data_IF_914365975457
#
_entry.id   IF_914365975457
#
_cell.length_a   1.000
_cell.length_b   1.000
_cell.length_c   1.000
_cell.angle_alpha   90.00
_cell.angle_beta   90.00
_cell.angle_gamma   90.00
#
_symmetry.space_group_name_H-M   'P 1'
#
loop_
_entity.id
_entity.type
_entity.pdbx_description
1 polymer ?
#
# COMPACT_ATOMS: atom_id res chain seq x y z
N UNK A 1 -44.64 -25.01 17.99
CA UNK A 1 -44.98 -26.39 18.80
C UNK A 1 -44.29 -27.17 18.19
N UNK A 2 -43.13 -28.11 19.43
CA UNK A 2 -42.77 -29.13 18.80
C UNK A 2 -43.45 -30.18 19.88
N UNK A 3 -44.42 -30.34 19.13
CA UNK A 3 -45.15 -32.11 19.28
C UNK A 3 -44.14 -33.59 19.92
N UNK A 4 -43.94 -33.58 20.81
CA UNK A 4 -43.19 -34.83 21.32
C UNK A 4 -44.43 -35.75 20.82
N UNK A 5 -43.65 -36.80 19.70
CA UNK A 5 -45.19 -38.11 19.07
C UNK A 5 -44.81 -39.31 20.27
N UNK A 6 -45.30 -39.84 20.42
CA UNK A 6 -45.46 -41.20 20.91
C UNK A 6 -44.78 -42.43 20.14
N UNK A 7 -44.47 -43.12 20.80
CA UNK A 7 -43.63 -44.14 20.01
C UNK A 7 -44.60 -45.34 19.43
N UNK A 8 -44.24 -45.66 18.76
CA UNK A 8 -45.30 -47.02 17.85
C UNK A 8 -46.34 -46.02 17.31
N UNK A 9 -46.45 -44.81 16.73
CA UNK A 9 -46.88 -44.08 16.19
C UNK A 9 -46.72 -44.13 14.87
N UNK A 10 -46.97 -43.76 13.73
CA UNK A 10 -46.85 -43.72 11.88
C UNK A 10 -46.68 -42.49 11.49
N UNK A 11 -45.70 -42.04 11.47
CA UNK A 11 -45.39 -40.16 10.51
C UNK A 11 -46.60 -40.28 9.73
N UNK A 12 -47.28 -39.72 9.29
CA UNK A 12 -48.51 -39.54 8.40
C UNK A 12 -48.21 -38.74 7.17
N UNK A 13 -46.61 -37.92 7.16
CA UNK A 13 -45.32 -37.36 6.16
C UNK A 13 -44.70 -38.30 5.39
N UNK A 14 -44.16 -39.39 6.34
CA UNK A 14 -43.03 -40.28 6.08
C UNK A 14 -43.31 -41.81 5.67
N UNK A 15 -44.89 -41.91 6.50
CA UNK A 15 -44.95 -43.16 6.36
C UNK A 15 -44.29 -44.35 7.44
N UNK A 16 -43.15 -43.59 7.98
CA UNK A 16 -42.23 -44.80 8.98
C UNK A 16 -42.77 -44.41 10.15
N UNK A 17 -42.74 -45.45 11.25
CA UNK A 17 -43.16 -45.94 12.35
C UNK A 17 -42.12 -45.19 13.34
N UNK A 18 -42.33 -44.41 14.09
CA UNK A 18 -41.70 -43.65 15.39
C UNK A 18 -41.01 -44.70 16.46
N UNK A 19 -40.15 -44.91 16.30
CA UNK A 19 -39.11 -45.74 17.80
C UNK A 19 -38.27 -44.73 18.85
N UNK A 20 -38.75 -45.85 20.09
CA UNK A 20 -38.12 -45.33 21.20
C UNK A 20 -36.45 -44.88 20.72
N UNK A 21 -35.77 -43.99 20.60
CA UNK A 21 -34.17 -44.47 20.83
C UNK A 21 -33.57 -44.46 22.45
N UNK A 22 -33.55 -45.57 22.53
CA UNK A 22 -32.88 -45.50 24.51
C UNK A 22 -31.80 -44.77 24.28
N UNK A 23 -31.14 -43.55 25.02
CA UNK A 23 -29.72 -43.17 25.41
C UNK A 23 -29.20 -43.99 26.07
N UNK A 24 -28.50 -45.00 25.94
CA UNK A 24 -27.31 -45.87 26.65
C UNK A 24 -26.72 -44.60 27.39
N UNK A 25 -26.49 -45.08 28.50
CA UNK A 25 -25.50 -43.89 29.67
C UNK A 25 -23.73 -43.72 29.42
N UNK A 26 -23.55 -44.68 28.01
CA UNK A 26 -22.40 -45.13 27.86
C UNK A 26 -21.90 -43.81 27.03
N UNK A 27 -21.08 -43.43 27.29
CA UNK A 27 -20.41 -42.48 25.77
C UNK A 27 -19.44 -42.80 25.80
N UNK A 28 -19.59 -42.85 24.20
CA UNK A 28 -18.34 -43.05 23.18
C UNK A 28 -17.00 -41.97 23.69
N UNK A 29 -16.12 -42.08 23.48
CA UNK A 29 -14.62 -41.15 23.58
C UNK A 29 -14.31 -41.46 21.62
N UNK A 30 -14.52 -40.14 21.21
CA UNK A 30 -14.73 -39.90 19.87
C UNK A 30 -13.00 -40.20 18.89
N UNK A 31 -12.20 -40.08 20.12
CA UNK A 31 -10.70 -40.85 18.82
C UNK A 31 -10.87 -42.00 19.24
N UNK A 32 -11.04 -42.64 20.75
CA UNK A 32 -10.80 -44.23 20.66
C UNK A 32 -11.46 -45.10 20.34
N UNK A 33 -12.92 -44.70 20.56
CA UNK A 33 -14.20 -45.57 20.09
C UNK A 33 -14.64 -45.25 18.51
N UNK A 34 -14.49 -44.24 18.37
CA UNK A 34 -15.21 -44.20 17.20
C UNK A 34 -13.62 -43.72 16.07
N UNK A 35 -13.18 -43.01 15.72
CA UNK A 35 -11.79 -42.41 15.30
C UNK A 35 -10.84 -43.63 14.87
N UNK A 36 -10.42 -44.35 15.83
CA UNK A 36 -8.95 -45.47 15.61
C UNK A 36 -10.05 -46.50 15.17
N UNK A 37 -11.34 -47.10 15.58
CA UNK A 37 -11.54 -48.44 15.16
C UNK A 37 -12.23 -48.22 14.01
N UNK A 38 -13.17 -46.78 13.80
CA UNK A 38 -14.34 -47.25 12.30
C UNK A 38 -13.47 -45.91 11.13
N UNK A 39 -12.37 -45.05 11.44
CA UNK A 39 -12.37 -43.89 10.55
C UNK A 39 -11.01 -44.67 9.93
N UNK A 40 -10.09 -44.74 8.59
CA UNK A 40 -8.86 -44.86 8.17
C UNK A 40 -7.87 -44.19 8.30
N UNK A 41 -6.35 -44.21 8.33
CA UNK A 41 -5.46 -43.34 9.16
C UNK A 41 -5.54 -42.67 8.08
N UNK A 42 -5.40 -41.09 7.82
CA UNK A 42 -5.27 -39.96 6.54
C UNK A 42 -3.91 -39.63 6.86
N UNK A 43 -3.22 -39.63 5.58
CA UNK A 43 -1.99 -39.25 5.86
C UNK A 43 -1.86 -37.83 5.54
N UNK A 44 -0.89 -36.75 6.72
CA UNK A 44 -1.35 -35.34 6.64
C UNK A 44 -0.69 -34.94 5.10
N UNK A 45 -1.27 -33.86 4.35
CA UNK A 45 -0.69 -33.37 3.09
C UNK A 45 0.35 -32.74 3.31
N UNK A 46 1.92 -32.95 2.67
CA UNK A 46 3.00 -32.48 2.70
C UNK A 46 2.74 -31.20 2.22
N UNK A 47 3.18 -30.09 3.19
CA UNK A 47 3.30 -28.42 3.05
C UNK A 47 4.03 -28.34 1.72
N UNK A 48 3.49 -27.53 0.78
CA UNK A 48 3.98 -27.15 -0.25
C UNK A 48 5.02 -25.86 0.30
N UNK A 49 6.11 -25.49 -0.34
CA UNK A 49 6.58 -24.67 0.06
C UNK A 49 6.09 -23.15 -0.03
N UNK A 50 6.15 -22.41 0.93
CA UNK A 50 5.43 -21.06 0.43
C UNK A 50 6.26 -20.25 -0.41
N UNK A 51 5.46 -18.37 -0.33
CA UNK A 51 5.98 -17.52 -0.89
C UNK A 51 7.90 -17.42 -0.11
N UNK A 52 8.65 -17.39 -0.74
CA UNK A 52 10.30 -17.05 -0.06
C UNK A 52 9.59 -15.57 1.00
N UNK A 53 10.17 -15.31 2.09
CA UNK A 53 10.00 -14.54 3.15
C UNK A 53 10.24 -12.94 2.09
N UNK A 54 9.58 -12.37 2.22
CA UNK A 54 9.80 -10.79 1.85
C UNK A 54 11.13 -10.15 2.81
N UNK A 55 12.05 -9.84 1.91
CA UNK A 55 13.20 -9.31 2.47
C UNK A 55 12.73 -7.81 2.70
N UNK A 56 12.06 -7.67 4.11
CA UNK A 56 11.52 -6.22 4.50
C UNK A 56 13.06 -6.25 4.93
N UNK A 57 13.49 -4.77 3.89
CA UNK A 57 14.42 -4.27 4.72
C UNK A 57 13.71 -3.33 5.58
N UNK A 58 14.79 -3.04 7.07
CA UNK A 58 14.44 -2.71 8.30
C UNK A 58 13.84 -1.37 7.59
N UNK A 59 12.83 -1.06 7.48
CA UNK A 59 12.10 0.65 7.41
C UNK A 59 12.40 1.76 8.49
N UNK A 60 13.81 1.68 8.81
CA UNK A 60 14.30 2.30 9.77
C UNK A 60 13.08 3.46 10.28
N UNK A 61 12.50 4.23 11.19
CA UNK A 61 12.92 5.48 12.00
C UNK A 61 13.40 6.30 11.27
N UNK A 62 14.63 6.03 11.42
CA UNK A 62 15.41 6.95 10.66
C UNK A 62 15.24 7.38 9.50
N UNK A 63 14.97 6.53 8.46
CA UNK A 63 14.47 6.44 6.48
C UNK A 63 13.14 7.53 7.01
N UNK A 64 12.58 7.43 7.88
CA UNK A 64 11.29 8.03 7.61
C UNK A 64 11.67 10.25 8.24
N UNK A 65 12.10 9.68 9.34
CA UNK A 65 12.75 11.35 9.37
C UNK A 65 13.56 11.99 8.36
N UNK A 66 14.79 11.38 7.89
CA UNK A 66 15.44 11.42 7.23
C UNK A 66 14.24 12.13 5.58
N UNK A 67 13.61 11.21 5.42
CA UNK A 67 12.93 11.40 4.05
C UNK A 67 11.78 12.53 3.99
N UNK A 68 11.41 13.14 6.00
CA UNK A 68 10.73 14.18 6.03
C UNK A 68 11.44 15.22 6.53
N UNK A 69 12.94 15.35 6.42
CA UNK A 69 13.57 16.47 6.73
C UNK A 69 13.81 16.99 5.09
N UNK A 70 13.97 15.75 3.73
CA UNK A 70 14.51 16.45 2.81
C UNK A 70 12.93 16.70 2.14
N UNK A 71 11.72 16.45 2.64
CA UNK A 71 10.44 17.21 2.58
C UNK A 71 10.63 18.59 2.19
N UNK A 72 10.88 18.70 3.88
CA UNK A 72 10.76 19.92 4.07
C UNK A 72 11.50 21.02 3.20
N UNK A 73 13.14 20.50 3.07
CA UNK A 73 13.74 21.14 2.11
C UNK A 73 13.15 21.22 1.14
N UNK A 74 12.70 20.15 0.21
CA UNK A 74 12.16 20.55 -1.04
C UNK A 74 10.52 21.29 -0.84
N UNK A 75 10.15 21.36 0.22
CA UNK A 75 8.94 22.02 0.26
C UNK A 75 9.66 23.76 0.24
N UNK A 76 10.23 24.47 1.15
CA UNK A 76 10.77 25.85 1.10
C UNK A 76 11.40 26.03 -0.51
N UNK A 77 11.80 24.96 -1.02
CA UNK A 77 12.50 25.34 -2.52
C UNK A 77 11.51 25.55 -3.36
N UNK A 78 10.16 24.60 -3.29
CA UNK A 78 8.72 25.28 -3.93
C UNK A 78 8.11 26.37 -3.49
N UNK A 79 8.15 26.67 -2.18
CA UNK A 79 7.83 28.42 -1.86
C UNK A 79 8.98 29.03 -2.45
N UNK A 80 9.80 29.10 -3.29
CA UNK A 80 10.31 30.13 -3.33
C UNK A 80 11.70 30.86 -2.23
N UNK A 81 11.53 30.05 -1.00
CA UNK A 81 12.00 30.20 0.30
C UNK A 81 11.20 31.31 0.94
N UNK A 82 9.85 31.49 0.52
CA UNK A 82 9.24 32.31 1.16
C UNK A 82 8.29 31.44 1.96
N UNK A 83 8.66 31.42 2.86
CA UNK A 83 7.65 30.44 4.15
C UNK A 83 7.81 31.49 5.17
N UNK A 84 6.92 32.64 5.28
CA UNK A 84 6.35 33.51 6.11
C UNK A 84 5.21 32.86 6.76
N UNK A 85 5.07 32.73 7.92
CA UNK A 85 3.85 32.03 9.27
C UNK A 85 3.92 31.39 9.27
N UNK A 86 5.40 29.83 8.43
CA UNK A 86 5.14 28.33 8.60
C UNK A 86 6.70 28.40 9.09
N UNK A 87 8.27 29.47 9.63
CA UNK A 87 9.13 29.47 9.69
C UNK A 87 9.15 28.71 10.77
N UNK A 88 8.64 28.71 12.45
CA UNK A 88 9.06 28.32 13.51
C UNK A 88 8.62 27.05 13.62
N UNK A 89 7.32 26.34 13.05
CA UNK A 89 7.07 25.33 12.94
C UNK A 89 7.83 24.61 11.64
N UNK A 90 8.64 24.77 10.75
CA UNK A 90 9.63 24.25 9.89
C UNK A 90 10.78 24.05 10.50
N UNK A 91 11.24 24.72 10.85
CA UNK A 91 12.73 24.62 11.82
C UNK A 91 12.42 23.68 13.30
N UNK A 92 11.50 23.67 13.79
CA UNK A 92 11.18 22.74 14.87
C UNK A 92 11.13 21.55 14.61
N UNK A 93 10.28 21.08 13.74
CA UNK A 93 9.82 19.96 12.79
C UNK A 93 11.14 19.33 12.57
N UNK A 94 12.00 20.72 11.72
CA UNK A 94 13.20 20.28 10.85
C UNK A 94 14.27 19.65 12.10
N UNK A 95 14.32 20.47 13.21
CA UNK A 95 15.63 20.07 14.39
C UNK A 95 15.36 19.08 15.17
N UNK A 96 13.94 18.35 15.11
CA UNK A 96 13.33 17.27 15.95
C UNK A 96 13.26 15.92 14.92
N UNK A 97 13.47 16.29 14.02
CA UNK A 97 13.78 15.14 13.13
C UNK A 97 15.60 15.05 12.66
N UNK A 98 16.01 15.78 12.84
CA UNK A 98 17.49 15.80 12.87
C UNK A 98 17.90 15.40 14.64
N UNK A 99 17.59 15.53 15.51
CA UNK A 99 17.36 15.15 16.66
C UNK A 99 17.76 13.87 16.51
N UNK A 100 16.50 13.18 16.33
CA UNK A 100 15.80 11.63 15.99
C UNK A 100 17.15 10.64 14.72
N UNK A 101 17.42 11.56 13.68
CA UNK A 101 18.55 10.86 13.31
C UNK A 101 19.90 11.12 12.90
N UNK A 102 20.33 11.65 14.31
CA UNK A 102 22.02 12.31 14.21
C UNK A 102 22.32 11.97 15.33
N UNK A 103 20.93 11.20 16.83
CA UNK A 103 21.16 11.24 18.35
C UNK A 103 21.98 12.46 18.63
N UNK A 104 22.33 13.37 18.24
CA UNK A 104 23.20 14.82 18.72
C UNK A 104 22.16 15.63 18.49
N UNK A 105 21.76 16.97 19.98
CA UNK A 105 20.74 17.70 20.06
C UNK A 105 21.73 19.29 19.78
N UNK A 106 23.25 18.86 19.79
CA UNK A 106 24.04 20.21 19.17
C UNK A 106 23.91 20.17 17.47
N UNK A 107 24.53 19.35 16.95
CA UNK A 107 24.56 18.94 15.52
C UNK A 107 23.07 19.54 14.92
N UNK A 108 21.98 19.06 15.55
CA UNK A 108 20.64 19.35 14.92
C UNK A 108 20.36 20.49 15.34
N UNK A 109 21.19 21.38 16.06
CA UNK A 109 20.71 23.26 17.04
C UNK A 109 21.73 23.49 15.33
N UNK A 110 22.56 23.34 14.85
CA UNK A 110 23.60 23.75 14.20
C UNK A 110 23.13 23.78 12.34
N UNK A 111 23.01 22.61 12.53
CA UNK A 111 21.84 22.05 11.22
C UNK A 111 20.25 22.85 11.04
N UNK A 112 19.67 23.06 12.15
CA UNK A 112 18.33 24.05 11.73
C UNK A 112 18.68 25.61 11.84
N UNK A 113 19.81 25.82 12.06
CA UNK A 113 20.29 27.60 11.70
C UNK A 113 20.69 27.41 10.60
N UNK A 114 21.46 26.53 9.58
CA UNK A 114 21.82 26.35 8.24
C UNK A 114 19.88 26.50 7.49
N UNK A 115 19.48 25.24 8.39
CA UNK A 115 18.13 25.76 7.30
C UNK A 115 17.40 26.71 7.44
N UNK A 116 17.11 27.57 8.68
CA UNK A 116 16.93 28.84 8.79
C UNK A 116 17.33 30.04 8.00
N UNK A 117 19.10 30.18 7.74
CA UNK A 117 19.46 31.18 6.92
C UNK A 117 19.35 30.78 5.36
N UNK A 118 18.83 29.77 5.04
CA UNK A 118 18.69 29.52 3.73
C UNK A 118 16.85 30.04 3.44
N UNK A 119 15.87 30.57 4.17
CA UNK A 119 14.66 31.16 4.25
C UNK A 119 15.09 32.65 3.55
N UNK A 120 14.54 33.19 2.94
CA UNK A 120 14.03 34.78 2.61
C UNK A 120 14.02 35.37 3.40
N UNK A 121 13.12 35.36 4.76
CA UNK A 121 13.29 36.20 5.91
C UNK A 121 13.51 35.52 6.73
N UNK A 122 14.76 34.99 7.39
CA UNK A 122 15.42 34.32 8.52
C UNK A 122 14.90 34.93 9.79
N UNK A 123 14.71 33.62 10.84
CA UNK A 123 14.58 34.24 12.26
C UNK A 123 15.47 34.57 12.60
N UNK A 124 15.54 35.56 14.06
CA UNK A 124 16.98 35.66 14.60
C UNK A 124 17.12 34.25 15.09
N UNK A 125 18.91 34.03 15.51
CA UNK A 125 19.51 33.05 15.94
C UNK A 125 18.29 32.69 17.51
N UNK A 126 18.72 33.47 18.25
CA UNK A 126 18.09 33.51 19.76
C UNK A 126 16.19 32.87 19.49
N UNK A 127 15.33 33.86 18.74
CA UNK A 127 14.20 33.34 18.67
C UNK A 127 14.10 31.75 17.85
N UNK A 128 15.12 31.30 17.00
CA UNK A 128 15.20 29.37 16.39
C UNK A 128 15.80 28.52 17.89
N UNK A 129 16.45 29.26 18.42
CA UNK A 129 17.04 28.44 19.65
C UNK A 129 15.60 28.22 20.99
N UNK A 130 14.98 29.40 20.52
CA UNK A 130 13.73 29.40 21.77
C UNK A 130 12.96 28.52 21.21
N UNK A 131 12.15 28.85 19.61
CA UNK A 131 11.18 28.02 19.27
C UNK A 131 11.46 27.01 19.29
N UNK A 132 12.55 26.25 19.03
CA UNK A 132 12.55 24.82 18.62
C UNK A 132 12.98 23.99 19.77
N UNK A 133 13.12 25.03 21.09
CA UNK A 133 13.55 24.03 22.39
C UNK A 133 13.00 22.83 22.76
N UNK A 134 12.35 22.71 22.89
CA UNK A 134 10.72 21.91 23.16
C UNK A 134 11.26 20.58 22.11
N UNK A 135 11.95 20.66 20.55
CA UNK A 135 12.60 19.46 20.26
C UNK A 135 13.16 18.72 20.75
N UNK A 136 14.17 19.15 21.12
CA UNK A 136 14.93 18.17 22.02
C UNK A 136 14.29 17.81 23.56
N UNK A 137 13.48 18.44 23.81
CA UNK A 137 12.55 17.90 25.58
C UNK A 137 12.07 16.47 24.71
N UNK A 138 11.46 16.80 23.52
CA UNK A 138 10.28 15.86 22.86
C UNK A 138 11.27 14.44 22.53
N UNK A 139 12.80 14.72 21.92
CA UNK A 139 13.71 13.74 21.32
C UNK A 139 13.83 12.94 22.73
N UNK A 140 14.50 13.49 24.11
CA UNK A 140 14.56 12.25 25.22
C UNK A 140 13.77 13.00 25.45
N UNK A 141 12.32 12.80 25.86
CA UNK A 141 11.63 11.99 26.31
C UNK A 141 10.91 10.68 25.31
N UNK A 142 11.06 10.89 23.94
CA UNK A 142 11.22 9.81 23.22
C UNK A 142 12.14 8.50 23.78
N UNK A 143 13.26 8.94 23.86
CA UNK A 143 14.64 8.05 24.23
C UNK A 143 14.24 7.48 25.58
N UNK A 144 13.14 7.79 26.76
CA UNK A 144 12.95 7.36 27.98
C UNK A 144 11.90 6.56 27.93
N UNK A 145 12.56 5.07 28.60
CA UNK A 145 10.99 4.05 28.57
C UNK A 145 10.26 4.44 29.61
N UNK A 146 10.57 5.14 30.15
CA UNK A 146 9.22 5.59 31.43
C UNK A 146 8.45 6.58 30.79
N UNK A 147 8.81 7.30 29.71
CA UNK A 147 8.13 8.31 29.24
C UNK A 147 7.33 7.43 27.80
N UNK A 148 7.71 6.87 27.23
CA UNK A 148 7.77 5.92 26.50
C UNK A 148 6.04 4.61 26.95
N UNK A 149 6.33 4.29 27.92
CA UNK A 149 5.12 4.02 28.64
C UNK A 149 3.97 4.47 29.04
N UNK A 150 4.25 5.66 29.64
CA UNK A 150 3.26 6.65 30.06
C UNK A 150 2.15 6.90 28.67
N UNK A 151 3.35 7.36 27.60
CA UNK A 151 2.89 7.48 25.96
C UNK A 151 1.73 6.57 25.98
N UNK A 152 2.07 5.06 25.85
CA UNK A 152 1.34 4.17 25.51
C UNK A 152 0.11 3.95 26.25
N UNK A 153 -0.04 4.18 27.26
CA UNK A 153 -1.12 3.94 28.30
C UNK A 153 -1.90 5.03 28.21
N UNK A 154 -1.38 6.05 27.63
CA UNK A 154 -2.38 6.85 27.29
C UNK A 154 -3.14 7.52 25.74
N UNK A 155 -2.51 5.92 25.38
CA UNK A 155 -2.99 5.59 23.83
C UNK A 155 -2.45 5.94 22.77
N UNK A 156 -1.21 6.48 22.96
CA UNK A 156 -0.15 7.22 22.13
C UNK A 156 0.73 6.14 21.35
N UNK A 157 1.28 6.38 20.10
CA UNK A 157 1.94 5.27 19.42
C UNK A 157 3.47 5.09 20.03
N UNK A 158 3.77 5.96 20.66
CA UNK A 158 5.10 6.13 22.03
C UNK A 158 5.27 7.65 22.06
N UNK A 159 6.29 7.97 22.82
CA UNK A 159 6.96 9.10 23.65
C UNK A 159 7.41 9.88 22.35
N UNK A 160 7.58 11.30 22.37
CA UNK A 160 7.36 12.26 21.99
C UNK A 160 6.31 12.82 20.23
N UNK A 161 6.99 13.61 19.70
CA UNK A 161 5.77 14.23 18.42
C UNK A 161 5.98 13.13 17.68
N UNK A 162 4.36 12.58 16.88
CA UNK A 162 4.11 11.06 16.43
C UNK A 162 3.25 11.93 15.20
N UNK A 163 3.75 13.02 14.24
CA UNK A 163 3.06 13.35 13.29
C UNK A 163 2.68 12.69 12.20
N UNK A 164 1.49 12.48 12.22
CA UNK A 164 0.60 11.97 10.81
C UNK A 164 0.93 12.81 9.76
N UNK A 165 0.76 12.29 8.62
CA UNK A 165 1.16 13.49 7.48
C UNK A 165 -0.09 14.55 7.20
N UNK A 166 -1.56 13.55 7.55
CA UNK A 166 -2.62 14.45 7.61
C UNK A 166 -2.04 16.23 8.25
N UNK A 167 -1.90 16.34 9.68
CA UNK A 167 -1.69 16.97 10.43
C UNK A 167 -0.23 17.68 10.07
N UNK A 168 1.09 17.59 9.22
CA UNK A 168 2.11 17.92 8.83
C UNK A 168 1.13 18.66 7.30
N UNK A 169 0.29 18.09 6.74
CA UNK A 169 -0.33 18.77 5.40
C UNK A 169 -1.24 19.81 5.93
N UNK A 170 -1.84 19.93 7.11
CA UNK A 170 -2.46 21.16 7.80
C UNK A 170 -1.95 21.93 8.12
N UNK A 171 -0.73 21.67 9.31
CA UNK A 171 0.28 22.86 9.96
C UNK A 171 1.11 23.69 9.48
N UNK A 172 1.06 22.82 7.76
CA UNK A 172 2.14 23.37 7.05
C UNK A 172 1.15 24.32 5.87
N UNK A 173 -0.29 24.15 5.65
CA UNK A 173 -0.96 24.47 4.72
C UNK A 173 -0.69 23.50 2.93
N UNK A 174 -0.45 22.64 2.90
CA UNK A 174 0.64 21.79 1.71
C UNK A 174 -0.40 21.76 0.91
N UNK A 175 -0.03 22.23 -0.30
CA UNK A 175 -1.33 21.98 -1.42
C UNK A 175 -0.85 20.75 -2.27
N UNK A 176 -2.14 20.41 -2.98
CA UNK A 176 -1.80 19.05 -3.96
C UNK A 176 -0.68 18.82 -4.90
N UNK A 177 -0.37 20.48 -4.92
CA UNK A 177 0.59 20.40 -5.90
C UNK A 177 2.02 20.41 -5.83
N UNK A 178 2.34 21.25 -4.73
CA UNK A 178 3.68 20.60 -3.97
C UNK A 178 3.48 18.78 -3.29
N UNK A 179 2.63 18.75 -3.00
CA UNK A 179 2.46 17.56 -2.54
C UNK A 179 3.19 16.55 -3.52
N UNK A 180 3.60 16.79 -4.99
CA UNK A 180 3.79 15.83 -5.97
C UNK A 180 5.11 15.59 -5.88
N UNK A 181 5.52 16.65 -5.48
CA UNK A 181 7.18 16.73 -5.47
C UNK A 181 7.86 16.17 -4.02
N UNK A 182 7.15 15.76 -2.78
CA UNK A 182 7.35 15.53 -1.40
C UNK A 182 7.34 13.61 -1.89
N UNK A 183 8.16 13.04 -1.08
CA UNK A 183 8.56 12.02 -1.10
C UNK A 183 7.70 11.07 -0.06
N UNK A 184 7.26 12.15 1.13
CA UNK A 184 6.79 11.12 2.26
C UNK A 184 5.64 12.26 3.16
N UNK A 185 5.55 13.35 3.01
CA UNK A 185 4.62 13.84 3.22
C UNK A 185 3.66 14.09 2.16
N UNK A 186 2.14 13.28 1.78
CA UNK A 186 1.68 12.96 0.95
C UNK A 186 0.36 12.78 1.67
N UNK A 187 -0.74 13.51 0.95
CA UNK A 187 -2.28 13.09 1.61
C UNK A 187 -2.41 11.75 0.90
N UNK A 188 -3.78 11.13 1.10
CA UNK A 188 -4.11 9.85 0.61
C UNK A 188 -4.64 9.86 -0.91
N UNK A 189 -4.82 10.97 -1.35
CA UNK A 189 -5.45 11.20 -3.06
C UNK A 189 -3.90 11.48 -3.76
N UNK A 190 -3.08 11.81 -3.61
CA UNK A 190 -1.74 11.66 -4.30
C UNK A 190 -1.16 10.49 -3.79
N UNK A 191 -1.39 9.45 -2.96
CA UNK A 191 -0.44 8.25 -2.35
C UNK A 191 -1.42 7.15 -3.45
N UNK A 192 -2.69 7.42 -3.58
CA UNK A 192 -3.27 6.76 -4.99
C UNK A 192 -3.33 7.11 -6.45
N UNK A 193 -2.81 8.11 -6.44
CA UNK A 193 -2.01 8.48 -7.77
C UNK A 193 -1.00 7.76 -7.87
N UNK A 194 -0.26 7.62 -7.17
CA UNK A 194 1.31 6.91 -7.56
C UNK A 194 1.28 6.11 -7.71
N UNK A 195 0.32 5.07 -6.61
CA UNK A 195 0.02 3.67 -6.47
C UNK A 195 -0.28 3.32 -7.60
N UNK A 196 -1.84 4.07 -8.54
CA UNK A 196 -2.61 3.89 -10.01
C UNK A 196 -1.21 3.99 -11.29
N UNK A 197 -0.92 4.93 -11.02
CA UNK A 197 0.29 5.52 -11.76
C UNK A 197 1.13 3.95 -12.24
N UNK A 198 1.76 3.31 -11.04
CA UNK A 198 2.90 2.56 -11.23
C UNK A 198 2.19 0.74 -11.52
N UNK A 199 0.80 0.91 -10.72
CA UNK A 199 -0.01 -0.41 -11.39
C UNK A 199 -0.40 -0.58 -13.09
N UNK A 200 -0.25 0.77 -13.18
CA UNK A 200 -0.61 0.69 -14.90
C UNK A 200 0.35 1.14 -15.36
N UNK A 201 1.89 1.32 -15.13
CA UNK A 201 3.02 1.06 -15.80
C UNK A 201 3.45 0.04 -15.57
N UNK A 202 3.39 -1.10 -14.40
CA UNK A 202 3.84 -2.32 -14.03
C UNK A 202 2.09 -3.21 -15.10
N UNK A 203 1.33 -3.18 -15.75
CA UNK A 203 0.58 -3.65 -16.17
C UNK A 203 0.47 -3.34 -17.64
N UNK A 204 1.57 -2.95 -17.99
CA UNK A 204 2.15 -2.34 -19.57
C UNK A 204 3.43 -3.60 -19.67
N UNK A 205 3.18 -4.71 -20.49
CA UNK A 205 4.59 -5.35 -21.29
C UNK A 205 5.46 -4.41 -21.84
N UNK A 206 6.18 -4.14 -22.39
CA UNK A 206 7.18 -3.28 -23.27
C UNK A 206 6.77 -2.33 -23.09
N UNK A 207 5.88 -1.19 -22.18
CA UNK A 207 4.79 -0.43 -22.44
C UNK A 207 3.61 -0.56 -23.44
N UNK A 208 2.90 -1.51 -23.74
CA UNK A 208 2.04 -1.28 -24.12
C UNK A 208 0.80 -2.33 -22.75
N UNK A 209 -0.13 -2.25 -23.44
CA UNK A 209 -1.79 -3.24 -23.00
C UNK A 209 -1.59 -4.25 -24.06
N UNK A 210 -2.50 -5.06 -23.25
CA UNK A 210 -2.40 -6.80 -23.53
C UNK A 210 -2.96 -6.35 -24.91
N UNK A 211 -4.46 -5.50 -25.40
CA UNK A 211 -4.72 -5.29 -26.68
C UNK A 211 -3.82 -4.26 -27.33
N UNK A 212 -3.19 -3.37 -26.56
CA UNK A 212 -2.34 -2.60 -27.59
C UNK A 212 -0.83 -4.13 -28.23
N UNK A 213 -0.81 -4.83 -27.51
CA UNK A 213 0.14 -5.71 -28.05
C UNK A 213 -0.76 -6.62 -29.00
N UNK A 214 -1.31 -7.34 -28.60
CA UNK A 214 -2.73 -7.98 -29.84
C UNK A 214 -2.77 -7.38 -31.05
N UNK A 215 -3.19 -6.14 -31.27
CA UNK A 215 -2.93 -5.27 -32.25
C UNK A 215 -1.75 -5.16 -32.72
N UNK A 216 -0.88 -4.99 -31.82
CA UNK A 216 0.42 -4.36 -32.98
C UNK A 216 1.06 -5.91 -33.48
N UNK A 217 1.17 -7.18 -32.90
CA UNK A 217 0.92 -8.46 -33.29
C UNK A 217 0.24 -8.53 -34.38
N UNK A 218 -1.45 -8.22 -34.73
CA UNK A 218 -1.62 -8.50 -35.75
C UNK A 218 -1.65 -7.76 -37.16
N UNK A 219 -1.07 -6.71 -36.80
CA UNK A 219 -0.80 -5.59 -37.42
C UNK A 219 0.81 -5.93 -38.36
N UNK A 220 1.52 -6.49 -37.65
CA UNK A 220 2.60 -7.04 -38.24
C UNK A 220 2.41 -8.72 -38.84
N UNK A 221 1.35 -9.24 -38.59
CA UNK A 221 1.33 -10.13 -39.02
C UNK A 221 0.43 -9.93 -40.76
N UNK A 222 -0.26 -8.96 -40.28
CA UNK A 222 -1.12 -8.67 -41.47
C UNK A 222 -0.09 -7.83 -42.71
N UNK A 223 1.28 -7.54 -42.36
CA UNK A 223 1.75 -6.83 -42.97
C UNK A 223 3.17 -8.02 -43.93
N UNK A 224 2.68 -9.03 -42.91
CA UNK A 224 3.61 -10.27 -43.66
C UNK A 224 2.85 -10.73 -44.75
N UNK A 225 1.84 -11.06 -44.02
CA UNK A 225 0.72 -12.17 -45.24
C UNK A 225 0.29 -11.63 -46.60
N UNK A 226 0.47 -9.75 -46.52
CA UNK A 226 0.21 -9.00 -47.57
C UNK A 226 1.58 -9.00 -48.63
N UNK A 227 2.33 -9.24 -47.38
CA UNK A 227 3.86 -9.09 -48.43
C UNK A 227 4.18 -11.08 -49.19
N UNK A 228 3.43 -11.79 -49.00
CA UNK A 228 3.47 -13.01 -48.73
C UNK A 228 2.63 -13.31 -50.32
N UNK A 229 1.15 -12.81 -50.35
CA UNK A 229 -0.07 -12.70 -51.14
C UNK A 229 -0.46 -11.34 -51.43
N UNK A 230 0.41 -10.70 -52.66
CA UNK A 230 0.11 -9.23 -52.86
C UNK A 230 -1.04 -8.96 -53.44
N UNK A 231 -1.56 -10.04 -53.83
CA UNK A 231 -2.77 -9.85 -55.07
C UNK A 231 -4.50 -10.10 -53.97
N UNK A 232 -3.92 -11.18 -52.81
CA UNK A 232 -5.38 -11.28 -51.95
C UNK A 232 -6.44 -10.70 -51.52
N UNK A 233 -7.05 -10.75 -51.77
CA UNK A 233 -8.74 -9.80 -51.31
C UNK A 233 -8.57 -9.68 -49.96
N UNK A 234 -9.52 -8.83 -48.92
CA UNK A 234 -9.34 -8.96 -48.11
C UNK A 234 -10.28 -9.66 -47.07
N UNK A 235 -10.92 -10.32 -47.88
CA UNK A 235 -11.49 -11.34 -47.49
C UNK A 235 -10.84 -13.07 -47.56
N UNK A 236 -9.85 -13.00 -48.17
CA UNK A 236 -8.70 -14.19 -48.53
C UNK A 236 -7.95 -13.91 -47.20
N UNK A 237 -7.74 -12.48 -46.92
CA UNK A 237 -6.97 -12.13 -45.63
C UNK A 237 -7.42 -12.77 -44.40
N UNK A 238 -8.68 -11.97 -44.58
CA UNK A 238 -9.12 -12.29 -42.94
C UNK A 238 -9.35 -14.05 -42.68
N UNK A 239 -9.64 -14.56 -43.72
CA UNK A 239 -9.36 -16.49 -43.48
C UNK A 239 -7.93 -16.54 -43.50
N UNK A 240 -7.18 -16.25 -43.53
CA UNK A 240 -5.51 -16.61 -43.80
C UNK A 240 -4.85 -16.09 -42.08
N UNK A 241 -5.84 -14.98 -41.96
CA UNK A 241 -4.99 -14.70 -40.21
C UNK A 241 -6.24 -15.12 -39.20
N UNK A 242 -7.41 -15.85 -39.71
CA UNK A 242 -8.35 -16.49 -38.98
C UNK A 242 -8.90 -15.46 -38.02
N UNK A 243 -9.07 -13.87 -38.56
CA UNK A 243 -9.68 -12.47 -38.09
C UNK A 243 -10.94 -12.06 -38.75
N UNK A 244 -11.81 -11.26 -38.35
CA UNK A 244 -13.72 -10.79 -39.16
C UNK A 244 -12.65 -10.10 -40.09
N UNK A 245 -13.40 -9.82 -41.50
CA UNK A 245 -12.77 -8.84 -42.27
C UNK A 245 -12.84 -7.53 -41.87
N UNK A 246 -13.87 -7.35 -40.97
CA UNK A 246 -14.34 -5.68 -40.51
C UNK A 246 -12.72 -5.15 -39.58
N UNK A 247 -12.31 -6.24 -39.01
CA UNK A 247 -11.06 -5.91 -37.90
C UNK A 247 -9.66 -5.50 -39.12
N UNK A 248 -9.98 -6.85 -40.36
CA UNK A 248 -8.81 -6.91 -41.60
C UNK A 248 -8.95 -5.24 -41.81
N UNK A 249 -10.18 -4.36 -42.19
CA UNK A 249 -10.16 -3.06 -42.23
C UNK A 249 -9.53 -2.09 -42.09
N UNK A 250 -10.03 -2.45 -40.36
CA UNK A 250 -9.60 -1.18 -39.41
C UNK A 250 -7.84 -1.84 -39.81
N UNK A 251 -7.20 -2.71 -39.68
CA UNK A 251 -6.00 -2.78 -39.36
C UNK A 251 -4.95 -2.11 -40.42
N UNK A 252 -5.85 -2.13 -42.32
CA UNK A 252 -5.32 -1.88 -43.24
C UNK A 252 -5.23 -0.14 -43.43
N UNK A 253 -6.55 0.54 -42.81
CA UNK A 253 -6.35 1.84 -42.64
C UNK A 253 -5.30 2.30 -41.68
N UNK A 254 -4.99 1.88 -41.00
CA UNK A 254 -3.97 1.97 -40.09
C UNK A 254 -2.40 1.86 -41.09
N UNK A 255 -2.17 0.94 -41.25
CA UNK A 255 -0.98 0.68 -42.54
C UNK A 255 -1.18 2.08 -43.58
N UNK A 256 -2.20 2.07 -43.92
CA UNK A 256 -2.52 3.31 -45.07
C UNK A 256 -2.24 4.80 -44.68
N UNK A 257 -2.47 5.18 -43.39
CA UNK A 257 -2.28 6.42 -43.33
C UNK A 257 -1.02 6.31 -42.08
N UNK A 258 -0.20 5.52 -42.16
CA UNK A 258 1.44 5.65 -41.60
C UNK A 258 2.75 6.07 -42.36
#
# INVERSE_FOLDING_TARGET
SRIFRLAGTTNSNSGEKVTVQYRHDYRYDLKTDIRDKYLPNLEKPKKKKGRPPKIVTLHNIRNLHYSRALDLIKLVKLRNYEVTGYRETMCFLYRYWQCCLLNDPKKALEDVLEFNSKFKNPLKEKEIITATRSAEKSWNARSSKKANEIAKDRGYLGAGYNYSNKRLIEDLDITSEEQKYLKTIIGTKEKYRRKNKKRREARRVDGMTKRERQKAEALEKLKETIRENPTASQRELAKLLNISPSYVNKLLKQIGNS
#
